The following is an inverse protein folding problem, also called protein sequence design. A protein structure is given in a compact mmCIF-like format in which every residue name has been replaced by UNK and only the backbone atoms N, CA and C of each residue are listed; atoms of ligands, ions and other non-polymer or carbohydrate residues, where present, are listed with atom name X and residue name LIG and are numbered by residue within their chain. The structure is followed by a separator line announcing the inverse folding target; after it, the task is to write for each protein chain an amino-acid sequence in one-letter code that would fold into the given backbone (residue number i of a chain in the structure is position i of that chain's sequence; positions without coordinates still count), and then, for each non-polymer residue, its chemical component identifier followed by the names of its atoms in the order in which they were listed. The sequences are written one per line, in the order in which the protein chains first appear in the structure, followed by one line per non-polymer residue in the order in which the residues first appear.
data_IF_459236335086
#
_entry.id   IF_459236335086
#
_cell.length_a   1.000
_cell.length_b   1.000
_cell.length_c   1.000
_cell.angle_alpha   90.00
_cell.angle_beta   90.00
_cell.angle_gamma   90.00
#
_symmetry.space_group_name_H-M   'P 1'
#
loop_
_entity.id
_entity.type
_entity.pdbx_description
1 polymer ?
#
# COMPACT_ATOMS: atom_id res chain seq x y z
N UNK A 1 -24.04 -39.12 -19.02
CA UNK A 1 -24.51 -37.82 -19.63
C UNK A 1 -25.85 -36.91 -18.92
N UNK A 2 -25.22 -35.81 -18.73
CA UNK A 2 -25.85 -34.15 -17.98
C UNK A 2 -24.79 -34.47 -16.41
N UNK A 3 -23.28 -34.03 -16.43
CA UNK A 3 -23.52 -32.65 -16.75
C UNK A 3 -24.01 -31.70 -15.68
N UNK A 4 -23.55 -31.43 -14.62
CA UNK A 4 -23.74 -30.28 -13.39
C UNK A 4 -22.97 -29.63 -12.92
N UNK A 5 -22.22 -28.41 -14.02
CA UNK A 5 -21.49 -27.86 -14.05
C UNK A 5 -21.32 -26.66 -12.65
N UNK A 6 -21.31 -26.80 -11.63
CA UNK A 6 -20.77 -26.14 -10.09
C UNK A 6 -19.85 -25.24 -10.59
N UNK A 7 -20.61 -24.21 -11.39
CA UNK A 7 -19.27 -22.58 -11.52
C UNK A 7 -19.43 -22.06 -9.71
N UNK A 8 -18.60 -22.06 -9.13
CA UNK A 8 -18.15 -21.58 -7.69
C UNK A 8 -17.97 -20.01 -8.18
N UNK A 9 -18.81 -19.35 -8.27
CA UNK A 9 -18.97 -18.05 -7.66
C UNK A 9 -18.19 -17.74 -6.24
N UNK A 10 -17.11 -17.54 -6.59
CA UNK A 10 -16.52 -16.79 -5.32
C UNK A 10 -16.58 -15.72 -4.76
N UNK A 11 -17.29 -15.81 -3.03
CA UNK A 11 -18.05 -14.54 -2.99
C UNK A 11 -17.06 -13.28 -2.73
N UNK A 12 -17.33 -12.48 -2.98
CA UNK A 12 -16.27 -11.10 -2.37
C UNK A 12 -15.89 -10.97 -0.86
N UNK A 13 -14.87 -11.51 -1.22
CA UNK A 13 -13.58 -10.91 0.20
C UNK A 13 -14.67 -9.68 0.67
N UNK A 14 -15.30 -10.28 1.85
CA UNK A 14 -15.01 -8.60 2.93
C UNK A 14 -14.22 -7.86 3.22
N UNK A 15 -14.10 -6.71 3.34
CA UNK A 15 -13.13 -5.84 3.34
C UNK A 15 -13.05 -5.92 4.44
N UNK A 16 -11.11 -6.12 4.84
CA UNK A 16 -10.17 -5.88 5.98
C UNK A 16 -10.49 -4.59 6.71
N UNK A 17 -9.80 -4.21 7.94
CA UNK A 17 -10.41 -3.30 8.67
C UNK A 17 -9.78 -2.25 8.43
N UNK A 18 -10.14 -1.15 7.44
CA UNK A 18 -9.95 0.29 7.24
C UNK A 18 -10.96 1.02 7.57
N UNK A 19 -10.95 1.12 9.33
CA UNK A 19 -12.14 2.45 9.74
C UNK A 19 -12.40 3.12 8.26
N UNK A 20 -13.41 3.72 7.89
CA UNK A 20 -14.12 4.50 7.25
C UNK A 20 -15.58 4.67 7.08
N UNK A 21 -16.30 5.62 6.61
CA UNK A 21 -17.83 5.67 6.28
C UNK A 21 -18.23 5.13 4.66
N UNK A 22 -18.72 4.03 4.01
CA UNK A 22 -18.96 3.97 2.94
C UNK A 22 -19.32 5.25 2.12
N UNK A 23 -19.13 5.88 1.55
CA UNK A 23 -19.95 7.03 0.91
C UNK A 23 -20.83 6.55 -0.28
N UNK A 24 -20.21 5.80 -1.34
CA UNK A 24 -20.69 5.37 -2.49
C UNK A 24 -19.38 4.38 -3.00
N UNK A 25 -20.25 4.58 -4.47
CA UNK A 25 -19.19 3.24 -5.51
C UNK A 25 -19.70 4.31 -6.99
N UNK A 26 -18.61 5.45 -7.05
CA UNK A 26 -18.30 5.43 -8.16
C UNK A 26 -17.52 4.72 -9.26
N UNK A 27 -18.13 4.41 -10.74
CA UNK A 27 -17.52 3.73 -11.43
C UNK A 27 -17.14 2.31 -10.99
N UNK A 28 -17.96 2.03 -10.01
CA UNK A 28 -18.00 0.40 -9.56
C UNK A 28 -17.09 0.61 -7.88
N UNK A 29 -16.55 1.57 -7.97
CA UNK A 29 -15.46 1.65 -6.79
C UNK A 29 -15.71 1.95 -5.27
N UNK A 30 -15.33 1.19 -4.39
CA UNK A 30 -16.07 1.70 -3.21
C UNK A 30 -15.29 3.24 -2.82
N UNK A 31 -16.14 4.14 -2.29
CA UNK A 31 -15.66 5.43 -1.92
C UNK A 31 -15.60 5.74 -0.27
N UNK A 32 -14.63 5.11 0.76
CA UNK A 32 -14.89 5.55 2.09
C UNK A 32 -13.83 6.87 2.38
N UNK A 33 -14.95 7.41 3.71
CA UNK A 33 -14.04 8.80 4.40
C UNK A 33 -14.06 8.17 5.55
N UNK A 34 -12.74 8.77 6.06
CA UNK A 34 -12.34 8.33 7.39
C UNK A 34 -12.41 9.27 8.21
N UNK A 35 -12.61 9.03 9.37
CA UNK A 35 -12.99 10.07 10.82
C UNK A 35 -11.99 11.59 10.58
N UNK A 36 -10.99 11.29 10.05
CA UNK A 36 -9.94 12.40 10.33
C UNK A 36 -10.29 13.63 8.94
N UNK A 37 -11.04 12.81 8.12
CA UNK A 37 -12.00 14.12 7.11
C UNK A 37 -12.15 15.25 7.77
N UNK A 38 -13.39 14.73 9.15
CA UNK A 38 -14.42 15.75 10.12
C UNK A 38 -13.28 17.05 10.68
N UNK A 39 -12.16 16.44 11.13
CA UNK A 39 -11.16 17.12 11.64
C UNK A 39 -10.82 18.38 10.81
N UNK A 40 -10.18 17.93 9.51
CA UNK A 40 -9.77 18.77 8.76
C UNK A 40 -10.91 19.72 8.26
N UNK A 41 -11.94 19.38 7.85
CA UNK A 41 -13.29 20.29 7.47
C UNK A 41 -13.54 21.31 8.42
N UNK A 42 -13.47 20.86 9.55
CA UNK A 42 -13.76 21.50 10.79
C UNK A 42 -12.44 22.76 10.80
N UNK A 43 -11.21 22.51 10.74
CA UNK A 43 -9.87 23.30 10.56
C UNK A 43 -10.17 24.45 9.67
N UNK A 44 -10.41 23.29 8.40
CA UNK A 44 -10.40 24.46 6.80
C UNK A 44 -11.79 25.82 7.16
N UNK A 45 -12.61 24.90 7.33
CA UNK A 45 -14.06 25.92 8.01
C UNK A 45 -13.68 26.94 8.68
N UNK A 46 -12.38 26.97 10.13
CA UNK A 46 -11.93 28.02 11.26
C UNK A 46 -11.11 28.50 9.95
N UNK A 47 -10.43 28.40 9.60
CA UNK A 47 -9.63 28.98 9.00
C UNK A 47 -9.95 30.18 7.56
N UNK A 48 -10.73 29.42 6.95
CA UNK A 48 -11.13 30.19 5.71
C UNK A 48 -12.49 31.08 6.40
N UNK A 49 -13.42 30.49 7.54
CA UNK A 49 -14.41 31.86 8.20
C UNK A 49 -13.22 32.95 8.42
N UNK A 50 -11.98 32.21 9.41
CA UNK A 50 -11.33 34.11 9.65
C UNK A 50 -11.07 34.26 8.57
N UNK A 51 -10.25 34.42 7.48
CA UNK A 51 -9.69 34.93 6.22
C UNK A 51 -11.39 35.62 5.62
N UNK A 52 -12.64 34.81 5.59
CA UNK A 52 -14.23 35.39 4.58
C UNK A 52 -14.34 36.96 5.76
N UNK A 53 -13.77 37.04 6.83
CA UNK A 53 -14.20 38.06 7.82
C UNK A 53 -13.30 39.31 7.34
N UNK A 54 -12.37 39.03 6.92
CA UNK A 54 -11.01 40.01 6.39
C UNK A 54 -12.01 40.55 4.94
N UNK A 55 -12.24 39.66 3.95
CA UNK A 55 -12.83 40.08 2.60
C UNK A 55 -14.47 40.36 2.71
N UNK A 56 -15.42 39.89 3.46
CA UNK A 56 -16.57 40.08 3.68
C UNK A 56 -17.05 40.27 4.89
N UNK A 57 -16.43 41.13 5.74
CA UNK A 57 -16.89 41.33 6.64
C UNK A 57 -18.44 41.16 7.26
N UNK A 58 -19.54 41.88 6.04
CA UNK A 58 -20.68 41.67 6.60
C UNK A 58 -21.77 40.51 6.84
N UNK A 59 -20.50 39.18 6.42
CA UNK A 59 -21.38 38.27 6.89
C UNK A 59 -21.69 37.71 7.99
N UNK A 60 -21.32 37.94 8.93
CA UNK A 60 -20.90 38.04 10.75
C UNK A 60 -21.20 36.07 10.74
N UNK A 61 -21.57 35.58 11.00
CA UNK A 61 -21.34 34.63 11.62
C UNK A 61 -21.76 33.48 10.25
N UNK A 62 -22.27 33.84 9.71
CA UNK A 62 -23.03 33.27 7.98
C UNK A 62 -21.23 33.00 7.32
N UNK A 63 -20.19 33.08 7.48
CA UNK A 63 -19.04 32.99 6.77
C UNK A 63 -18.85 31.71 7.26
N UNK A 64 -19.02 31.23 8.52
CA UNK A 64 -18.93 29.84 8.84
C UNK A 64 -19.44 28.38 8.02
N UNK A 65 -20.69 28.86 7.84
CA UNK A 65 -21.52 28.28 6.70
C UNK A 65 -20.97 28.05 5.02
N UNK A 66 -20.83 29.33 4.70
CA UNK A 66 -20.13 29.49 3.37
C UNK A 66 -18.33 28.55 3.60
N UNK A 67 -17.49 28.94 4.77
CA UNK A 67 -16.24 27.93 4.53
C UNK A 67 -16.39 26.52 5.01
N UNK A 68 -18.05 26.15 5.46
CA UNK A 68 -17.98 24.76 5.67
C UNK A 68 -18.19 24.52 3.76
N UNK A 69 -19.40 24.35 3.16
CA UNK A 69 -19.23 24.97 2.12
C UNK A 69 -18.19 24.81 1.33
N UNK A 70 -17.35 25.71 0.99
CA UNK A 70 -15.94 25.56 0.90
C UNK A 70 -15.16 24.59 1.44
N UNK A 71 -15.08 24.21 2.68
CA UNK A 71 -14.00 22.80 2.41
C UNK A 71 -15.04 21.65 2.34
N UNK A 72 -15.82 21.43 1.90
CA UNK A 72 -17.00 20.28 1.39
C UNK A 72 -16.45 20.01 -0.66
N UNK A 73 -17.01 21.33 -0.86
CA UNK A 73 -16.29 21.84 -2.54
C UNK A 73 -14.79 21.19 -2.82
N UNK A 74 -14.25 21.68 -1.97
CA UNK A 74 -12.45 21.86 -2.06
C UNK A 74 -12.36 20.46 -2.03
N UNK A 75 -12.59 19.56 -0.78
CA UNK A 75 -12.50 17.79 -1.23
C UNK A 75 -13.38 17.08 -1.94
N UNK A 76 -14.56 17.79 -2.75
CA UNK A 76 -14.94 17.32 -3.67
C UNK A 76 -13.85 17.44 -4.99
N UNK A 77 -13.21 18.41 -5.06
CA UNK A 77 -12.03 18.86 -6.02
C UNK A 77 -11.21 17.96 -5.54
N UNK A 78 -10.99 17.26 -4.69
CA UNK A 78 -9.45 16.36 -4.77
C UNK A 78 -10.66 15.18 -5.12
N UNK A 79 -11.65 14.46 -4.26
CA UNK A 79 -12.18 13.64 -4.93
C UNK A 79 -12.28 13.56 -6.75
N UNK A 80 -12.45 14.09 -7.20
CA UNK A 80 -12.51 14.52 -8.80
C UNK A 80 -10.77 14.04 -9.09
N UNK A 81 -9.98 14.72 -8.61
CA UNK A 81 -8.36 14.33 -8.63
C UNK A 81 -8.48 12.84 -8.67
N UNK A 82 -8.43 12.08 -7.48
CA UNK A 82 -8.53 10.35 -7.22
C UNK A 82 -9.27 9.66 -8.41
N UNK A 83 -10.42 10.45 -8.57
CA UNK A 83 -11.76 9.26 -9.90
C UNK A 83 -10.63 9.75 -11.41
N UNK A 84 -9.50 10.76 -11.28
CA UNK A 84 -8.91 11.07 -12.59
C UNK A 84 -7.81 9.50 -12.80
N UNK A 85 -7.31 8.99 -11.72
CA UNK A 85 -6.38 8.18 -11.59
C UNK A 85 -7.13 6.89 -11.59
N UNK A 86 -8.44 6.64 -10.93
CA UNK A 86 -8.86 5.43 -10.43
C UNK A 86 -9.49 5.33 -12.04
N UNK A 87 -9.66 6.02 -12.76
CA UNK A 87 -10.50 5.93 -14.27
C UNK A 87 -9.51 5.38 -15.46
N UNK A 88 -8.24 6.21 -15.26
CA UNK A 88 -7.21 5.88 -15.81
C UNK A 88 -6.58 4.52 -15.97
N UNK A 89 -6.67 3.69 -14.42
CA UNK A 89 -6.37 2.36 -13.88
C UNK A 89 -7.18 1.67 -14.64
N UNK A 90 -8.79 1.87 -14.48
CA UNK A 90 -9.48 1.09 -14.96
C UNK A 90 -9.39 1.14 -16.17
N UNK A 91 -8.97 1.93 -17.10
CA UNK A 91 -9.05 1.82 -18.73
C UNK A 91 -7.54 0.95 -18.95
N UNK A 92 -6.88 1.28 -17.58
CA UNK A 92 -5.89 -0.15 -17.90
C UNK A 92 -5.86 -1.53 -17.59
N UNK A 93 -7.31 -1.26 -17.30
CA UNK A 93 -7.53 -2.76 -16.57
C UNK A 93 -6.76 -3.22 -15.52
N UNK A 94 -6.04 -2.60 -14.71
CA UNK A 94 -5.62 -2.23 -13.19
C UNK A 94 -6.52 -2.47 -12.10
N UNK A 95 -6.73 -3.62 -11.22
CA UNK A 95 -7.82 -3.47 -10.49
C UNK A 95 -7.48 -2.69 -9.51
N UNK A 96 -8.44 -2.22 -8.99
CA UNK A 96 -8.62 -0.60 -7.50
C UNK A 96 -9.48 -1.63 -6.82
N UNK A 97 -8.73 -1.25 -5.69
CA UNK A 97 -9.63 -1.96 -4.56
C UNK A 97 -10.80 -1.39 -3.76
N UNK A 98 -10.42 0.21 -3.30
CA UNK A 98 -11.56 1.29 -2.50
C UNK A 98 -10.77 2.89 -3.32
N UNK A 99 -11.14 3.32 -2.79
CA UNK A 99 -10.80 5.32 -2.73
C UNK A 99 -10.76 5.67 -1.30
N UNK A 100 -10.01 6.04 -0.34
CA UNK A 100 -9.91 6.04 1.12
C UNK A 100 -9.71 8.14 1.10
N UNK A 101 -10.72 8.52 1.28
CA UNK A 101 -10.38 9.89 1.99
C UNK A 101 -9.79 9.95 2.76
N UNK A 102 -8.66 10.73 3.10
CA UNK A 102 -8.10 11.20 4.37
C UNK A 102 -7.65 12.04 4.74
N UNK A 103 -7.01 12.61 5.97
CA UNK A 103 -6.80 13.91 6.45
C UNK A 103 -5.57 14.36 5.13
N UNK A 104 -4.81 13.85 4.57
CA UNK A 104 -3.78 14.49 3.68
C UNK A 104 -3.95 14.41 2.19
N UNK A 105 -5.79 13.88 2.09
CA UNK A 105 -6.13 13.87 0.75
C UNK A 105 -7.21 13.10 0.36
N UNK A 106 -7.13 12.17 -0.97
CA UNK A 106 -7.89 11.01 -0.94
C UNK A 106 -6.32 10.12 -1.27
N UNK A 107 -6.57 9.01 -1.00
CA UNK A 107 -5.74 7.12 -1.66
C UNK A 107 -6.44 6.35 -1.86
N UNK A 108 -6.18 6.20 -3.26
CA UNK A 108 -6.65 5.43 -4.61
C UNK A 108 -5.78 3.89 -4.55
N UNK A 109 -6.51 2.84 -3.49
CA UNK A 109 -5.80 1.84 -3.70
C UNK A 109 -5.51 0.61 -4.73
N UNK A 110 -4.65 1.06 -5.74
CA UNK A 110 -4.36 0.30 -7.01
C UNK A 110 -3.73 -1.45 -6.40
N UNK A 111 -4.17 -2.76 -6.57
CA UNK A 111 -3.62 -3.63 -6.17
C UNK A 111 -1.98 -4.02 -7.10
N UNK A 112 -2.24 -3.38 -8.49
CA UNK A 112 -1.18 -3.45 -9.20
C UNK A 112 -0.49 -2.81 -9.92
N UNK A 113 0.78 -3.01 -10.01
CA UNK A 113 1.54 -1.91 -10.78
C UNK A 113 1.47 -1.76 -11.99
N UNK A 114 1.76 -0.71 -12.72
CA UNK A 114 1.45 -0.65 -14.22
C UNK A 114 3.03 -1.70 -14.95
N UNK A 115 2.50 -1.80 -15.73
CA UNK A 115 3.07 -2.81 -16.79
C UNK A 115 4.02 -2.22 -17.51
N UNK A 116 3.87 -1.08 -17.97
CA UNK A 116 5.08 0.14 -18.81
C UNK A 116 4.97 1.10 -17.92
N UNK A 117 6.42 2.24 -18.43
CA UNK A 117 6.56 3.10 -17.84
C UNK A 117 5.69 4.06 -18.16
N UNK A 118 5.20 4.08 -19.49
CA UNK A 118 4.40 5.26 -20.42
C UNK A 118 2.91 4.90 -19.93
N UNK A 119 2.36 3.90 -19.04
CA UNK A 119 1.09 3.81 -18.92
C UNK A 119 1.25 4.37 -17.32
N UNK A 120 2.39 4.08 -16.41
CA UNK A 120 2.32 4.69 -14.91
C UNK A 120 2.76 6.10 -15.35
N UNK A 121 3.35 6.84 -16.32
CA UNK A 121 3.43 8.03 -16.39
C UNK A 121 2.06 9.22 -16.60
N UNK A 122 1.22 8.42 -17.62
CA UNK A 122 -0.03 8.69 -17.87
C UNK A 122 -0.78 8.39 -16.86
N UNK A 123 -0.78 7.45 -15.85
CA UNK A 123 -1.46 7.02 -14.58
C UNK A 123 -1.34 8.32 -13.36
N UNK A 124 0.37 8.74 -13.61
CA UNK A 124 0.33 9.86 -12.59
C UNK A 124 -0.01 11.21 -12.91
N UNK A 125 0.48 11.36 -14.13
CA UNK A 125 -0.33 13.07 -14.79
C UNK A 125 -1.77 12.96 -14.61
N UNK A 126 -2.66 11.96 -14.63
CA UNK A 126 -4.03 12.53 -15.05
C UNK A 126 -5.06 13.01 -13.93
N UNK A 127 -4.57 13.23 -12.67
CA UNK A 127 -4.51 13.71 -11.94
C UNK A 127 -4.50 15.36 -11.77
N UNK A 128 -3.22 15.43 -11.81
CA UNK A 128 -2.76 17.04 -11.66
C UNK A 128 -3.13 17.95 -12.89
N UNK A 129 -2.92 17.03 -13.77
CA UNK A 129 -3.70 17.59 -15.34
C UNK A 129 -5.50 17.89 -15.28
N UNK A 130 -6.17 17.33 -14.22
CA UNK A 130 -7.46 17.46 -14.34
C UNK A 130 -7.65 18.90 -13.18
N UNK A 131 -6.89 18.68 -12.45
CA UNK A 131 -6.76 19.52 -10.87
C UNK A 131 -6.21 21.10 -11.58
N UNK A 132 -5.43 21.11 -13.02
CA UNK A 132 -5.66 22.35 -13.30
C UNK A 132 -6.33 22.82 -14.38
N UNK A 133 -7.10 21.87 -14.81
CA UNK A 133 -8.32 22.10 -15.66
C UNK A 133 -9.65 22.66 -14.29
N UNK A 134 -9.65 22.33 -13.64
CA UNK A 134 -10.64 22.49 -12.76
C UNK A 134 -10.29 23.87 -12.35
N UNK A 135 -9.18 24.12 -12.18
CA UNK A 135 -8.52 25.19 -11.48
C UNK A 135 -8.86 26.46 -12.70
N UNK A 136 -8.96 25.99 -13.97
CA UNK A 136 -9.02 27.20 -15.23
C UNK A 136 -10.57 27.02 -15.21
N UNK A 137 -11.21 26.00 -14.98
CA UNK A 137 -12.91 26.22 -14.77
C UNK A 137 -13.08 27.41 -14.03
N UNK A 138 -12.56 27.19 -12.91
CA UNK A 138 -13.35 28.14 -11.74
C UNK A 138 -12.47 29.33 -11.87
N UNK A 139 -11.51 29.56 -12.78
CA UNK A 139 -10.93 31.03 -13.49
C UNK A 139 -11.91 31.57 -14.07
N UNK A 140 -12.41 30.20 -14.90
CA UNK A 140 -13.90 31.11 -15.91
C UNK A 140 -15.14 31.40 -15.50
N UNK A 141 -14.76 31.09 -14.63
CA UNK A 141 -16.34 31.10 -13.46
C UNK A 141 -16.41 32.80 -12.59
N UNK A 142 -15.21 33.13 -12.24
CA UNK A 142 -14.87 34.37 -11.63
C UNK A 142 -15.03 35.56 -12.52
N UNK A 143 -14.59 35.03 -13.55
CA UNK A 143 -15.01 36.14 -15.09
C UNK A 143 -16.47 36.33 -15.05
N UNK A 144 -17.15 35.81 -14.32
CA UNK A 144 -18.88 36.08 -14.46
C UNK A 144 -19.02 36.01 -13.49
N UNK A 145 -19.00 36.51 -12.51
CA UNK A 145 -19.37 36.96 -10.67
C UNK A 145 -18.60 38.12 -10.44
N UNK A 146 -18.83 39.01 -9.50
CA UNK A 146 -18.31 39.99 -8.67
C UNK A 146 -17.31 39.56 -7.91
N UNK A 147 -15.58 40.26 -7.58
CA UNK A 147 -14.79 38.91 -7.23
C UNK A 147 -14.93 39.44 -5.45
N UNK A 148 -15.76 40.54 -5.00
CA UNK A 148 -16.14 40.77 -3.71
C UNK A 148 -17.71 39.88 -3.48
N UNK A 149 -18.04 39.20 -4.27
CA UNK A 149 -19.06 38.20 -3.70
C UNK A 149 -18.74 37.00 -3.10
N UNK A 150 -19.89 36.66 -1.90
CA UNK A 150 -19.63 35.13 -1.79
C UNK A 150 -19.16 34.02 -2.67
N UNK A 151 -19.36 33.46 -4.30
CA UNK A 151 -19.17 33.42 -5.11
C UNK A 151 -17.70 33.17 -5.77
N UNK A 152 -17.25 34.29 -5.73
CA UNK A 152 -16.10 35.08 -6.27
C UNK A 152 -15.41 34.79 -5.72
N UNK A 153 -15.03 34.62 -4.22
CA UNK A 153 -14.41 33.94 -3.00
C UNK A 153 -14.11 32.50 -2.85
N UNK A 154 -15.64 31.51 -3.12
CA UNK A 154 -15.57 30.45 -3.33
C UNK A 154 -14.89 29.91 -4.39
N UNK A 155 -15.17 30.71 -5.46
CA UNK A 155 -14.44 30.44 -6.88
C UNK A 155 -12.81 30.18 -6.99
N UNK A 156 -11.99 31.72 -6.55
CA UNK A 156 -11.32 32.12 -6.23
C UNK A 156 -10.40 31.24 -5.25
N UNK A 157 -11.11 30.61 -4.09
CA UNK A 157 -10.32 29.65 -2.80
C UNK A 157 -9.94 28.32 -4.12
N UNK A 158 -11.50 27.45 -4.49
CA UNK A 158 -11.09 26.72 -5.13
C UNK A 158 -10.43 26.05 -6.27
N UNK A 159 -10.13 27.61 -7.33
CA UNK A 159 -8.58 27.99 -7.92
C UNK A 159 -7.47 27.82 -7.71
N UNK A 160 -7.11 28.37 -6.32
CA UNK A 160 -6.18 28.44 -5.59
C UNK A 160 -5.80 26.93 -5.09
N UNK A 161 -6.59 26.65 -4.29
CA UNK A 161 -6.47 25.12 -3.64
C UNK A 161 -6.11 23.91 -4.86
N UNK A 162 -6.76 24.13 -5.93
CA UNK A 162 -6.72 23.23 -7.09
C UNK A 162 -5.37 22.99 -7.96
N UNK A 163 -4.71 24.51 -7.72
CA UNK A 163 -3.63 25.05 -8.21
C UNK A 163 -2.56 24.65 -7.27
N UNK A 164 -3.02 24.29 -6.14
CA UNK A 164 -1.75 24.12 -4.99
C UNK A 164 -1.71 22.75 -5.09
N UNK A 165 -3.07 21.82 -5.21
CA UNK A 165 -2.89 20.61 -5.56
C UNK A 165 -2.30 19.57 -6.33
N UNK A 166 -2.39 20.65 -7.59
CA UNK A 166 -1.39 20.14 -9.22
C UNK A 166 -0.24 20.56 -8.59
N UNK A 167 0.23 21.35 -8.08
CA UNK A 167 1.62 21.90 -7.96
C UNK A 167 2.38 21.46 -7.36
N UNK A 168 2.01 20.81 -6.45
CA UNK A 168 2.25 19.76 -5.16
C UNK A 168 2.32 18.77 -5.98
N UNK A 169 1.47 17.81 -6.21
CA UNK A 169 1.25 16.23 -6.70
C UNK A 169 2.39 16.65 -8.10
N UNK A 170 2.94 17.89 -8.88
CA UNK A 170 3.63 17.27 -9.52
C UNK A 170 5.31 17.72 -9.36
N UNK A 171 5.61 18.11 -7.80
CA UNK A 171 6.97 17.70 -8.12
C UNK A 171 7.75 16.75 -7.73
N UNK A 172 9.01 16.60 -8.45
CA UNK A 172 9.70 15.47 -8.62
C UNK A 172 10.39 14.66 -7.56
N UNK A 173 9.49 13.59 -6.79
CA UNK A 173 9.46 13.01 -5.66
C UNK A 173 8.29 12.39 -5.09
N UNK A 174 9.14 11.13 -4.65
CA UNK A 174 8.23 10.58 -4.02
C UNK A 174 7.39 10.59 -2.68
N UNK A 175 6.27 10.21 -2.25
CA UNK A 175 5.00 9.74 -2.40
C UNK A 175 4.40 10.14 -3.94
N UNK A 176 4.38 11.68 -4.28
CA UNK A 176 3.73 12.66 -5.05
C UNK A 176 3.50 11.79 -6.49
N UNK A 177 2.98 12.22 -7.27
CA UNK A 177 2.58 12.12 -8.58
C UNK A 177 4.19 11.93 -9.13
N UNK A 178 4.57 13.35 -9.44
CA UNK A 178 5.68 13.83 -10.43
C UNK A 178 6.81 13.00 -9.77
N UNK A 179 6.81 12.30 -8.62
CA UNK A 179 7.62 11.60 -8.12
C UNK A 179 7.36 10.10 -9.11
N UNK A 180 6.23 9.49 -9.14
CA UNK A 180 5.98 8.48 -9.93
C UNK A 180 6.00 8.76 -11.62
N UNK A 181 5.91 10.31 -11.94
CA UNK A 181 5.99 10.27 -13.27
C UNK A 181 7.80 10.57 -13.74
N UNK A 182 8.83 10.75 -12.49
CA UNK A 182 10.01 10.75 -12.52
C UNK A 182 10.95 9.40 -12.93
N UNK A 183 9.90 8.51 -11.69
CA UNK A 183 10.05 7.48 -11.75
C UNK A 183 9.88 6.57 -12.90
N UNK A 184 8.63 6.86 -13.93
CA UNK A 184 8.23 6.21 -15.20
C UNK A 184 9.61 6.75 -16.04
N UNK A 185 9.84 7.91 -16.00
CA UNK A 185 11.07 8.12 -17.25
C UNK A 185 12.29 7.97 -16.75
N UNK A 186 12.73 7.52 -15.80
CA UNK A 186 13.84 7.04 -16.05
C UNK A 186 13.74 5.76 -15.91
N UNK A 187 12.67 4.41 -15.35
CA UNK A 187 12.49 3.44 -16.12
C UNK A 187 12.71 3.32 -17.27
N UNK A 188 11.99 4.18 -18.29
CA UNK A 188 11.66 3.83 -19.34
C UNK A 188 13.16 4.32 -20.45
N UNK A 189 14.08 4.93 -19.61
CA UNK A 189 15.40 5.35 -19.93
C UNK A 189 16.43 3.92 -19.68
N UNK A 190 15.91 3.72 -18.48
CA UNK A 190 17.32 2.58 -17.85
C UNK A 190 17.21 0.90 -17.99
N UNK A 191 15.59 0.89 -18.30
CA UNK A 191 14.52 -0.41 -18.69
C UNK A 191 14.48 -0.95 -17.25
N UNK A 192 14.76 -0.76 -15.80
CA UNK A 192 15.03 -0.82 -14.61
C UNK A 192 13.92 -0.21 -13.93
N UNK A 193 12.73 -0.77 -13.23
CA UNK A 193 12.04 -0.11 -12.47
C UNK A 193 12.27 0.15 -11.29
N UNK A 194 13.09 -0.33 -10.67
CA UNK A 194 13.57 -0.41 -9.56
C UNK A 194 14.21 0.71 -9.34
N UNK A 195 15.50 1.11 -10.33
CA UNK A 195 16.50 2.32 -10.55
C UNK A 195 15.54 2.92 -10.89
N UNK A 196 14.12 3.48 -11.11
CA UNK A 196 13.43 4.47 -11.29
C UNK A 196 13.03 5.06 -9.95
N UNK A 197 12.68 4.08 -9.41
CA UNK A 197 11.78 4.14 -7.75
C UNK A 197 12.67 4.92 -6.95
N UNK A 198 14.07 4.11 -6.53
CA UNK A 198 15.20 4.37 -5.72
C UNK A 198 15.38 6.18 -5.91
N UNK A 199 15.58 6.09 -7.84
CA UNK A 199 16.52 7.84 -7.80
C UNK A 199 14.96 8.54 -7.46
N UNK A 200 13.51 8.63 -7.67
CA UNK A 200 12.42 9.28 -7.13
C UNK A 200 12.67 9.19 -5.79
N UNK A 201 12.57 8.18 -5.36
CA UNK A 201 12.92 8.45 -3.59
C UNK A 201 14.38 9.33 -2.86
N UNK A 202 15.27 9.33 -3.64
CA UNK A 202 16.14 9.94 -3.03
C UNK A 202 15.84 11.38 -3.64
N UNK A 203 15.25 11.64 -4.58
CA UNK A 203 14.91 13.34 -5.12
C UNK A 203 14.07 13.60 -4.22
N UNK A 204 12.41 12.60 -3.90
CA UNK A 204 11.57 13.21 -2.73
C UNK A 204 12.45 13.47 -1.54
N UNK A 205 13.57 12.76 -0.84
CA UNK A 205 13.60 12.55 0.33
C UNK A 205 14.91 14.30 0.26
N UNK A 206 15.83 14.73 -1.51
CA UNK A 206 16.51 16.20 -1.13
C UNK A 206 14.76 17.10 -1.55
N UNK A 207 13.93 16.50 -1.60
CA UNK A 207 12.91 18.01 -2.09
C UNK A 207 12.50 17.99 -0.03
N UNK A 208 12.23 17.01 0.11
CA UNK A 208 11.96 17.12 2.04
C UNK A 208 12.94 18.21 2.84
N UNK A 209 13.90 17.82 2.70
CA UNK A 209 15.10 19.03 3.29
C UNK A 209 15.44 20.07 2.46
N UNK A 210 14.91 20.13 1.34
CA UNK A 210 14.79 21.47 0.52
C UNK A 210 13.31 22.57 1.07
N UNK A 211 12.44 22.01 1.59
CA UNK A 211 10.87 21.95 1.81
C UNK A 211 11.39 22.46 3.75
N UNK A 212 11.97 21.89 4.35
CA UNK A 212 12.47 22.38 5.46
C UNK A 212 13.42 23.43 5.80
N UNK A 213 14.18 23.52 4.65
CA UNK A 213 14.73 24.65 4.92
C UNK A 213 15.10 25.58 4.07
N UNK A 214 14.11 25.67 2.73
CA UNK A 214 14.31 26.27 1.79
C UNK A 214 12.36 27.45 2.02
N UNK A 215 11.53 26.47 2.79
CA UNK A 215 10.30 27.90 3.01
C UNK A 215 10.68 28.31 4.25
N UNK A 216 11.00 28.18 4.88
CA UNK A 216 11.30 28.98 6.76
C UNK A 216 12.24 30.34 5.79
N UNK A 217 13.50 29.65 5.03
CA UNK A 217 14.13 30.97 4.69
C UNK A 217 13.99 31.72 3.63
N UNK A 218 12.82 31.16 2.74
CA UNK A 218 12.33 32.11 1.75
C UNK A 218 11.55 33.39 2.52
N UNK A 219 10.44 33.09 3.79
CA UNK A 219 9.88 33.75 4.57
C UNK A 219 10.59 34.95 5.45
N UNK A 220 11.55 34.16 5.75
CA UNK A 220 12.25 35.28 6.34
C UNK A 220 13.13 36.11 5.47
N UNK A 221 14.26 36.19 4.23
CA UNK A 221 14.58 37.22 3.24
C UNK A 221 13.20 37.87 3.08
N UNK A 222 12.13 37.91 2.72
CA UNK A 222 11.61 38.87 2.02
C UNK A 222 11.62 38.75 0.52
N UNK A 223 12.09 37.59 0.47
CA UNK A 223 12.49 37.33 -1.76
C UNK A 223 11.03 37.07 -2.42
N UNK A 224 9.88 36.49 -1.65
CA UNK A 224 8.89 36.69 -2.67
C UNK A 224 7.70 37.86 -2.01
N UNK A 225 8.26 39.23 -1.37
CA UNK A 225 7.43 40.48 -1.33
C UNK A 225 7.30 40.38 0.25
N UNK A 226 7.48 41.60 0.41
CA UNK A 226 6.91 42.14 1.88
C UNK A 226 5.41 42.45 1.84
N UNK A 227 4.90 41.20 1.45
CA UNK A 227 3.41 41.52 1.15
C UNK A 227 2.40 40.46 1.75
N UNK A 228 3.53 39.00 2.41
CA UNK A 228 2.82 37.67 2.82
C UNK A 228 2.15 38.23 4.11
N UNK A 229 2.13 39.19 4.76
CA UNK A 229 1.59 39.14 6.00
C UNK A 229 -0.23 39.32 5.56
N UNK A 230 -0.70 39.58 4.58
CA UNK A 230 -1.94 39.29 3.78
C UNK A 230 -2.42 37.84 3.41
N UNK A 231 -1.45 37.40 2.69
CA UNK A 231 -1.98 35.26 2.25
C UNK A 231 -2.25 34.60 3.34
N UNK A 232 -1.88 34.73 4.14
CA UNK A 232 -1.89 33.54 5.37
C UNK A 232 -1.80 33.85 6.90
N UNK A 233 -1.29 35.57 7.10
CA UNK A 233 -1.12 35.81 8.92
C UNK A 233 -0.69 34.74 9.54
N UNK A 234 0.40 33.74 8.91
CA UNK A 234 0.97 32.26 9.58
C UNK A 234 3.02 33.35 10.29
N UNK A 235 2.75 33.36 11.29
CA UNK A 235 3.76 33.96 12.00
C UNK A 235 5.15 32.68 11.36
N UNK A 236 6.52 32.99 11.75
CA UNK A 236 7.46 32.21 11.25
C UNK A 236 7.87 31.13 11.75
N UNK A 237 7.28 31.03 13.18
CA UNK A 237 6.45 29.66 13.68
C UNK A 237 6.02 28.98 12.92
N UNK A 238 4.58 28.88 12.58
CA UNK A 238 3.68 28.31 12.08
C UNK A 238 4.54 28.10 10.46
N UNK A 239 4.95 28.49 9.85
CA UNK A 239 5.72 28.39 8.50
C UNK A 239 6.32 27.48 8.92
N UNK A 240 7.34 27.52 9.81
CA UNK A 240 8.25 26.60 9.97
C UNK A 240 7.92 24.98 10.64
N UNK A 241 7.27 24.71 11.29
CA UNK A 241 5.73 23.57 11.82
C UNK A 241 5.22 23.35 10.51
N UNK A 242 4.57 24.23 9.48
CA UNK A 242 4.03 23.60 8.15
C UNK A 242 5.48 22.64 7.42
N UNK A 243 6.33 23.20 7.39
CA UNK A 243 7.33 22.97 6.98
C UNK A 243 8.02 21.57 6.90
N UNK A 244 7.77 21.52 8.90
CA UNK A 244 8.44 20.41 9.14
C UNK A 244 7.45 19.21 8.82
N UNK A 245 6.11 19.56 8.84
CA UNK A 245 5.01 18.39 8.83
C UNK A 245 5.33 17.98 7.14
N UNK A 246 5.12 19.25 5.91
CA UNK A 246 5.49 18.54 5.08
C UNK A 246 6.57 18.00 4.44
N UNK A 247 7.83 18.68 5.38
CA UNK A 247 9.23 17.83 4.62
C UNK A 247 9.09 16.36 5.40
N UNK A 248 8.01 15.88 6.92
CA UNK A 248 8.18 14.29 7.40
C UNK A 248 7.46 13.81 6.30
N UNK A 249 6.69 14.32 6.30
CA UNK A 249 5.31 13.41 5.29
C UNK A 249 5.59 12.87 3.71
N UNK A 250 6.62 13.78 3.29
CA UNK A 250 7.27 13.51 2.07
C UNK A 250 8.87 12.67 2.01
N UNK A 251 9.01 12.49 3.41
CA UNK A 251 10.43 12.06 3.78
C UNK A 251 10.16 10.17 4.26
N UNK A 252 8.92 10.63 4.75
CA UNK A 252 8.52 8.97 5.51
C UNK A 252 7.52 8.25 4.32
N UNK A 253 7.24 9.13 3.13
CA UNK A 253 6.35 8.93 2.33
C UNK A 253 7.62 8.14 1.08
N UNK A 254 8.29 8.77 0.83
CA UNK A 254 9.69 8.24 0.05
C UNK A 254 9.97 7.35 0.78
N UNK A 255 10.53 6.91 1.97
CA UNK A 255 10.84 6.08 2.67
C UNK A 255 9.78 4.61 2.94
N UNK A 256 8.31 4.70 2.86
CA UNK A 256 8.02 3.52 2.66
C UNK A 256 7.78 3.14 1.14
N UNK A 257 7.54 4.06 0.15
CA UNK A 257 7.21 3.19 -1.23
C UNK A 257 8.71 2.49 -1.34
N UNK A 258 10.21 3.26 -0.86
CA UNK A 258 10.61 2.31 -1.25
C UNK A 258 11.30 1.33 -0.74
N UNK A 259 10.89 0.89 1.02
CA UNK A 259 10.45 -0.22 1.16
C UNK A 259 9.83 -1.14 0.75
N UNK A 260 8.27 -0.62 0.39
CA UNK A 260 7.63 -1.49 -0.36
C UNK A 260 7.80 -1.98 -1.94
N UNK A 261 8.66 -1.00 -2.29
CA UNK A 261 9.44 -1.63 -3.72
C UNK A 261 10.50 -2.62 -3.35
N UNK A 262 11.29 -2.55 -2.25
CA UNK A 262 12.30 -3.57 -2.31
C UNK A 262 11.59 -4.90 -1.58
N UNK A 263 10.59 -4.85 -0.81
CA UNK A 263 9.89 -6.20 -0.93
C UNK A 263 8.96 -6.65 -1.81
N UNK A 264 8.31 -6.15 -2.71
CA UNK A 264 7.87 -6.76 -3.98
C UNK A 264 9.01 -7.07 -5.09
N UNK A 265 10.29 -6.69 -5.11
CA UNK A 265 11.17 -7.06 -5.65
C UNK A 265 11.78 -8.38 -5.09
N UNK A 266 11.65 -8.69 -3.92
CA UNK A 266 12.06 -9.64 -3.50
C UNK A 266 10.81 -11.01 -3.40
N UNK A 267 9.44 -10.89 -3.39
CA UNK A 267 8.65 -11.65 -3.31
C UNK A 267 8.63 -12.76 -3.93
N UNK A 268 9.16 -13.13 -5.48
CA UNK A 268 9.04 -13.67 -6.41
C UNK A 268 9.94 -15.18 -5.96
N UNK A 269 11.60 -14.33 -4.96
CA UNK A 269 12.01 -15.45 -4.74
C UNK A 269 11.92 -16.01 -3.60
N UNK A 270 10.89 -15.65 -2.93
CA UNK A 270 9.93 -16.32 -1.63
C UNK A 270 9.13 -17.46 -2.49
N UNK A 271 9.71 -18.63 -3.10
CA UNK A 271 8.29 -19.98 -3.34
C UNK A 271 8.87 -20.95 -2.59
N UNK A 272 7.49 -21.48 -2.64
CA UNK A 272 7.27 -22.82 -1.64
C UNK A 272 8.25 -23.75 -2.35
N UNK A 273 8.79 -24.09 -3.49
CA UNK A 273 9.35 -24.83 -3.52
C UNK A 273 10.94 -24.49 -3.23
N UNK A 274 11.46 -23.63 -3.31
CA UNK A 274 12.44 -23.38 -3.02
C UNK A 274 12.60 -23.37 -1.12
N UNK A 275 11.76 -23.29 -0.63
CA UNK A 275 12.26 -22.89 0.67
C UNK A 275 11.21 -24.47 1.03
N UNK A 276 11.03 -25.36 0.63
CA UNK A 276 10.94 -26.30 1.42
C UNK A 276 12.00 -27.41 1.60
N UNK A 277 11.64 -28.13 2.61
CA UNK A 277 12.67 -29.12 3.15
C UNK A 277 12.21 -30.48 2.52
N UNK A 278 12.88 -31.35 1.76
CA UNK A 278 12.53 -32.93 1.81
C UNK A 278 11.77 -33.84 2.86
N UNK A 279 11.05 -33.85 2.30
CA UNK A 279 10.49 -35.37 3.15
C UNK A 279 10.67 -36.17 3.06
N UNK A 280 10.85 -37.36 4.37
CA UNK A 280 10.21 -38.79 3.94
C UNK A 280 9.40 -39.17 4.33
N UNK A 281 8.32 -39.96 3.60
CA UNK A 281 7.38 -40.27 4.19
C UNK A 281 7.55 -41.93 4.76
N UNK A 282 6.42 -42.09 5.70
CA UNK A 282 6.86 -42.88 7.00
C UNK A 282 5.57 -43.76 7.94
N UNK A 283 5.14 -44.53 8.07
CA UNK A 283 4.08 -45.29 8.72
C UNK A 283 4.09 -45.04 9.90
N UNK A 284 2.55 -44.53 10.71
CA UNK A 284 2.67 -44.23 11.94
C UNK A 284 3.47 -44.98 13.43
N UNK A 285 3.52 -46.48 13.16
CA UNK A 285 4.50 -47.43 13.79
C UNK A 285 5.75 -46.84 13.87
N UNK A 286 6.22 -46.34 12.73
CA UNK A 286 7.41 -46.81 12.37
C UNK A 286 8.64 -45.64 13.67
N UNK A 287 9.35 -46.26 14.20
CA UNK A 287 10.27 -45.78 15.59
C UNK A 287 11.04 -44.53 15.36
N UNK A 288 11.04 -43.59 15.75
CA UNK A 288 12.15 -42.17 15.30
C UNK A 288 13.11 -42.42 15.45
N UNK A 289 13.66 -43.26 15.66
CA UNK A 289 15.28 -43.76 15.27
C UNK A 289 15.77 -44.03 13.60
N UNK A 290 14.77 -45.15 13.55
CA UNK A 290 14.43 -45.71 11.70
C UNK A 290 13.91 -44.66 11.11
N UNK A 291 12.87 -43.61 10.97
CA UNK A 291 12.13 -42.51 10.68
C UNK A 291 13.86 -41.35 10.35
N UNK A 292 14.86 -41.07 11.39
CA UNK A 292 15.78 -40.45 11.34
C UNK A 292 16.76 -40.63 10.66
N UNK A 293 16.99 -42.33 10.53
CA UNK A 293 17.66 -42.72 9.52
C UNK A 293 17.36 -43.09 8.66
N UNK A 294 16.02 -42.90 7.54
CA UNK A 294 15.69 -42.59 6.55
C UNK A 294 15.94 -41.45 5.83
N UNK A 295 15.45 -39.97 6.94
CA UNK A 295 15.73 -38.75 6.57
C UNK A 295 16.80 -38.84 6.03
N UNK A 296 18.00 -39.21 6.61
CA UNK A 296 19.80 -38.93 6.50
C UNK A 296 20.12 -39.41 5.29
N UNK A 297 19.51 -40.84 5.19
CA UNK A 297 20.04 -41.52 3.78
C UNK A 297 19.26 -40.92 2.64
N UNK A 298 18.47 -40.45 2.94
CA UNK A 298 17.89 -39.40 1.49
C UNK A 298 17.62 -38.07 2.07
N UNK A 299 18.84 -37.33 2.50
CA UNK A 299 19.14 -35.90 2.59
C UNK A 299 17.63 -35.19 3.25
N UNK A 300 16.49 -35.92 3.55
CA UNK A 300 15.53 -35.27 3.78
C UNK A 300 15.86 -34.44 5.36
N UNK A 301 14.96 -33.25 5.56
CA UNK A 301 14.76 -32.84 6.94
C UNK A 301 13.68 -32.65 7.26
N UNK A 302 12.67 -33.35 7.47
CA UNK A 302 11.25 -33.68 7.39
C UNK A 302 10.85 -34.77 7.80
N UNK A 303 9.76 -35.49 8.31
CA UNK A 303 9.17 -36.60 8.47
C UNK A 303 7.77 -36.35 8.09
N UNK A 304 6.93 -37.21 7.54
CA UNK A 304 6.01 -36.70 7.15
C UNK A 304 5.14 -38.16 7.28
N UNK A 305 4.19 -38.59 8.28
CA UNK A 305 3.28 -39.60 8.27
C UNK A 305 2.03 -40.07 7.42
N UNK A 306 2.14 -40.75 6.93
CA UNK A 306 1.42 -41.37 5.47
C UNK A 306 1.05 -42.86 5.68
N UNK A 307 -0.40 -42.91 5.38
CA UNK A 307 -1.59 -44.19 5.19
C UNK A 307 -0.54 -45.17 4.56
N UNK A 308 -1.52 -46.78 4.65
CA UNK A 308 -0.38 -47.61 3.70
C UNK A 308 -1.05 -47.50 1.84
N UNK A 309 -1.78 -46.85 1.67
CA UNK A 309 -1.60 -46.10 0.31
C UNK A 309 -0.77 -45.25 -0.33
N UNK A 310 0.07 -44.48 0.94
CA UNK A 310 1.23 -43.10 0.70
C UNK A 310 0.16 -42.11 1.09
N UNK A 311 -1.20 -41.72 1.23
CA UNK A 311 -1.59 -40.45 1.47
C UNK A 311 -1.05 -39.69 2.63
N UNK A 312 -0.44 -38.86 2.52
CA UNK A 312 -0.27 -37.40 3.74
C UNK A 312 -1.34 -37.32 5.15
N UNK A 313 -1.40 -37.81 6.08
CA UNK A 313 -2.19 -38.02 7.71
C UNK A 313 -1.80 -36.74 8.20
N UNK A 314 -0.62 -36.86 8.76
CA UNK A 314 0.01 -35.78 10.16
C UNK A 314 1.46 -35.50 9.46
N UNK A 315 1.96 -34.50 10.33
CA UNK A 315 3.59 -34.06 9.86
C UNK A 315 4.49 -34.08 11.52
N UNK A 316 5.86 -34.40 10.92
CA UNK A 316 6.01 -34.65 12.77
C UNK A 316 6.96 -33.61 12.97
N UNK A 317 6.52 -33.00 14.47
CA UNK A 317 6.99 -31.34 14.32
C UNK A 317 8.72 -31.27 14.99
N UNK A 318 9.33 -30.40 14.18
CA UNK A 318 10.61 -30.56 14.69
C UNK A 318 11.18 -29.99 16.05
N UNK A 319 10.39 -29.56 16.39
CA UNK A 319 10.38 -29.40 17.92
C UNK A 319 9.89 -30.30 19.07
N UNK A 320 9.16 -31.39 18.22
CA UNK A 320 9.09 -32.32 19.43
C UNK A 320 9.87 -33.70 18.78
N UNK A 321 10.59 -33.62 18.44
CA UNK A 321 11.59 -34.88 17.81
C UNK A 321 12.80 -34.15 18.61
N UNK A 322 13.09 -32.84 18.83
CA UNK A 322 14.10 -32.14 19.54
C UNK A 322 14.30 -32.21 20.88
N UNK A 323 13.05 -32.53 21.31
CA UNK A 323 12.74 -32.69 22.92
C UNK A 323 13.20 -34.13 23.59
N UNK A 324 12.84 -35.13 22.27
CA UNK A 324 13.12 -36.43 22.90
C UNK A 324 14.66 -37.09 22.79
N UNK A 325 15.05 -37.12 24.09
CA UNK A 325 16.44 -37.98 24.36
C UNK A 325 17.21 -39.02 23.01
N UNK A 326 18.70 -39.06 23.02
CA UNK A 326 18.88 -40.19 21.85
C UNK A 326 18.60 -41.30 21.83
N UNK A 327 18.89 -41.89 23.40
CA UNK A 327 18.69 -43.52 24.10
C UNK A 327 17.33 -43.59 23.89
N UNK A 328 16.27 -42.47 24.44
CA UNK A 328 14.51 -43.02 23.97
C UNK A 328 14.02 -42.92 22.37
N UNK A 329 14.88 -42.39 21.33
CA UNK A 329 14.76 -42.21 19.67
C UNK A 329 14.31 -44.00 19.23
N UNK A 330 14.64 -45.02 19.56
CA UNK A 330 14.27 -45.95 19.32
C UNK A 330 13.04 -46.55 19.84
N UNK A 331 12.92 -46.16 20.77
CA UNK A 331 11.20 -46.62 21.16
C UNK A 331 9.66 -45.80 21.22
N UNK A 332 10.44 -44.92 20.28
CA UNK A 332 9.16 -43.65 20.48
C UNK A 332 8.83 -44.06 19.19
N UNK A 333 7.32 -44.20 19.21
CA UNK A 333 6.89 -43.61 17.60
C UNK A 333 6.60 -42.25 17.40
N UNK A 334 7.08 -42.72 15.93
CA UNK A 334 7.09 -40.78 15.23
C UNK A 334 4.85 -40.30 15.29
N UNK A 335 4.28 -41.16 15.21
CA UNK A 335 3.05 -40.60 15.56
C UNK A 335 2.85 -39.61 16.99
N UNK A 336 3.52 -40.21 17.66
CA UNK A 336 3.71 -39.36 19.24
C UNK A 336 4.23 -37.87 18.90
N UNK A 337 5.17 -37.72 18.49
CA UNK A 337 5.47 -36.30 18.13
C UNK A 337 4.81 -35.72 16.73
N UNK A 338 4.03 -36.08 16.16
CA UNK A 338 3.00 -35.77 14.92
C UNK A 338 1.47 -34.80 15.29
N UNK A 339 1.66 -34.03 13.98
CA UNK A 339 0.60 -32.66 14.06
C UNK A 339 -0.48 -33.66 12.84
N UNK A 340 -1.98 -33.36 13.31
CA UNK A 340 -2.79 -33.87 11.73
C UNK A 340 -2.53 -32.78 11.25
N UNK A 341 -2.38 -33.22 9.34
CA UNK A 341 -2.77 -32.40 8.83
C UNK A 341 -4.64 -31.50 8.80
N UNK A 342 -4.69 -30.57 8.45
CA UNK A 342 -5.72 -29.88 7.94
C UNK A 342 -6.06 -29.58 6.48
N UNK A 343 -6.98 -29.12 5.67
CA UNK A 343 -6.71 -28.61 4.73
C UNK A 343 -6.42 -27.50 4.59
N UNK A 344 -5.97 -26.42 5.26
CA UNK A 344 -5.33 -25.18 5.65
C UNK A 344 -3.59 -25.28 5.67
N UNK A 345 -3.18 -26.82 6.01
CA UNK A 345 -2.12 -26.52 6.02
C UNK A 345 -1.25 -27.01 5.15
N UNK A 346 -1.86 -27.65 3.79
CA UNK A 346 -1.55 -28.39 2.65
C UNK A 346 -1.48 -27.01 1.20
N UNK A 347 -0.61 -26.98 0.92
CA UNK A 347 0.29 -25.83 0.73
C UNK A 347 0.94 -26.71 -1.26
N UNK A 348 0.47 -25.92 -1.91
CA UNK A 348 1.09 -26.18 -3.42
C UNK A 348 2.85 -25.94 -3.68
N UNK A 349 3.37 -26.48 -4.21
CA UNK A 349 4.57 -26.41 -4.34
C UNK A 349 4.85 -25.05 -5.05
N UNK A 350 4.04 -24.74 -5.81
CA UNK A 350 4.00 -23.59 -7.34
C UNK A 350 3.81 -22.06 -6.56
N UNK A 351 2.89 -22.35 -5.39
CA UNK A 351 2.59 -21.24 -4.47
C UNK A 351 3.91 -19.99 -4.56
N UNK A 352 3.80 -18.58 -4.94
CA UNK A 352 4.91 -17.95 -4.40
C UNK A 352 4.90 -16.82 -4.08
N UNK A 353 5.77 -15.54 -3.52
CA UNK A 353 5.03 -14.43 -3.22
C UNK A 353 3.86 -14.30 -2.31
N UNK A 354 3.40 -13.11 -2.83
CA UNK A 354 1.99 -12.64 -1.44
C UNK A 354 0.53 -13.90 -1.61
N UNK A 355 0.85 -14.82 -2.67
CA UNK A 355 -0.49 -16.20 -2.63
C UNK A 355 0.43 -16.91 -1.78
N UNK A 356 1.46 -17.40 -1.38
CA UNK A 356 2.05 -17.79 -0.32
C UNK A 356 2.26 -17.06 1.08
N UNK A 357 2.53 -15.93 1.35
CA UNK A 357 2.06 -15.04 2.34
C UNK A 357 0.63 -15.15 2.57
N UNK A 358 -0.21 -14.96 1.99
CA UNK A 358 -1.97 -15.16 2.37
C UNK A 358 -2.05 -16.65 2.69
N UNK A 359 -1.54 -17.27 1.98
CA UNK A 359 -2.05 -18.75 2.90
C UNK A 359 -1.88 -18.60 4.48
N UNK A 360 -0.15 -18.22 4.03
CA UNK A 360 0.54 -18.57 5.76
C UNK A 360 -0.56 -17.78 6.90
N UNK A 361 -1.26 -16.47 6.60
CA UNK A 361 -1.99 -15.93 6.78
C UNK A 361 -3.22 -16.15 7.48
N UNK A 362 -4.12 -17.11 6.66
CA UNK A 362 -5.07 -17.20 6.34
C UNK A 362 -5.38 -18.49 7.29
N UNK A 363 -4.15 -19.78 7.50
CA UNK A 363 -4.21 -20.78 8.48
C UNK A 363 -2.96 -20.64 8.82
N UNK A 364 -2.74 -20.05 9.98
CA UNK A 364 -1.48 -19.98 10.67
C UNK A 364 -0.78 -21.40 11.69
N UNK A 365 0.08 -21.83 11.22
CA UNK A 365 0.23 -22.71 11.49
C UNK A 365 2.13 -22.94 11.42
N UNK A 366 2.69 -23.90 12.48
CA UNK A 366 4.05 -23.75 12.20
C UNK A 366 4.89 -24.45 11.25
N UNK A 367 4.55 -25.11 10.67
CA UNK A 367 4.73 -26.62 9.48
C UNK A 367 3.53 -26.94 8.42
N UNK A 368 3.68 -27.03 7.06
CA UNK A 368 2.76 -26.86 5.87
C UNK A 368 3.04 -27.96 5.03
N UNK A 369 2.41 -29.15 4.66
CA UNK A 369 2.70 -30.25 4.04
C UNK A 369 2.73 -29.16 2.25
N UNK A 370 3.72 -29.40 1.65
CA UNK A 370 3.91 -29.03 0.24
C UNK A 370 3.64 -30.02 -0.61
N UNK A 371 2.79 -29.69 -1.71
CA UNK A 371 2.10 -31.24 -2.28
C UNK A 371 2.56 -30.44 -3.84
N UNK A 372 3.46 -31.30 -4.72
CA UNK A 372 2.92 -30.60 -5.73
C UNK A 372 1.41 -31.13 -7.20
N UNK A 373 1.57 -30.87 -8.00
CA UNK A 373 0.13 -30.42 -8.54
C UNK A 373 -0.39 -31.65 -8.61
N UNK A 374 0.09 -32.88 -8.36
CA UNK A 374 0.01 -34.25 -8.97
C UNK A 374 -0.69 -34.76 -7.42
N UNK A 375 -0.39 -34.02 -6.18
CA UNK A 375 -0.94 -34.42 -5.24
C UNK A 375 0.09 -35.34 -4.37
N UNK A 376 1.38 -35.84 -4.79
CA UNK A 376 2.68 -36.33 -4.83
C UNK A 376 3.17 -35.20 -3.27
N UNK A 377 4.30 -36.07 -2.55
CA UNK A 377 4.42 -35.08 -1.15
C UNK A 377 5.89 -34.60 -1.89
N UNK A 378 6.15 -33.35 -1.98
CA UNK A 378 7.14 -32.64 -2.13
C UNK A 378 8.29 -32.39 -0.89
N UNK A 379 7.09 -31.94 0.32
CA UNK A 379 7.95 -31.70 1.36
C UNK A 379 7.54 -31.04 2.78
N UNK A 380 8.28 -30.31 2.94
CA UNK A 380 7.42 -29.52 4.40
C UNK A 380 7.80 -28.45 4.68
N UNK A 381 7.57 -26.92 4.85
CA UNK A 381 7.85 -25.95 4.42
C UNK A 381 7.52 -25.20 5.69
N UNK A 382 8.69 -24.87 6.52
CA UNK A 382 8.50 -24.29 7.83
C UNK A 382 7.85 -22.73 8.24
N UNK A 383 7.57 -22.20 8.80
CA UNK A 383 7.45 -20.46 8.82
C UNK A 383 8.52 -19.81 9.49
N UNK A 384 9.49 -20.78 9.84
CA UNK A 384 10.94 -19.76 10.25
C UNK A 384 11.91 -19.59 9.30
N UNK A 385 11.65 -20.79 8.33
CA UNK A 385 12.58 -20.85 7.34
C UNK A 385 11.94 -19.68 6.14
N UNK A 386 10.44 -19.56 6.14
CA UNK A 386 10.03 -18.25 5.58
C UNK A 386 10.29 -17.01 5.89
N UNK A 387 10.61 -16.83 7.56
CA UNK A 387 10.59 -15.78 8.06
C UNK A 387 12.13 -15.31 7.76
N UNK A 388 13.33 -16.39 7.98
CA UNK A 388 14.52 -16.42 7.87
C UNK A 388 14.57 -15.56 6.38
N UNK A 389 13.78 -16.20 5.29
CA UNK A 389 14.33 -15.96 3.67
C UNK A 389 13.34 -14.81 3.54
N UNK A 390 12.29 -13.89 4.25
CA UNK A 390 11.62 -12.74 4.06
C UNK A 390 13.13 -11.66 4.84
N UNK A 391 13.37 -11.72 6.09
CA UNK A 391 14.30 -11.14 6.80
C UNK A 391 15.48 -10.93 5.84
N UNK A 392 16.32 -12.45 4.92
CA UNK A 392 17.72 -12.53 4.49
C UNK A 392 17.03 -11.20 2.85
N UNK A 393 15.89 -11.54 2.44
CA UNK A 393 15.31 -10.52 1.35
C UNK A 393 15.48 -9.20 1.64
N UNK A 394 15.11 -8.93 2.48
CA UNK A 394 14.96 -7.21 3.33
C UNK A 394 16.62 -7.00 3.37
N UNK A 395 17.29 -7.79 3.77
CA UNK A 395 18.64 -7.04 4.31
C UNK A 395 19.78 -6.76 3.08
N UNK A 396 19.91 -7.68 1.79
CA UNK A 396 20.71 -7.96 0.87
C UNK A 396 20.42 -6.45 0.40
N UNK A 397 22.38 -6.13 0.23
CA UNK A 397 22.62 -5.05 -0.53
C UNK A 397 22.34 -5.38 -2.03
N UNK A 398 22.39 -4.58 -2.90
CA UNK A 398 22.01 -4.50 -4.45
C UNK A 398 23.24 -4.97 -4.67
N UNK A 399 23.22 -6.08 -5.45
CA UNK A 399 24.56 -6.46 -6.26
C UNK A 399 24.68 -5.52 -7.75
#
# INVERSE_FOLDING_TARGET
MADTDETGERAPKRPGPGGGILMGRPFGVPVYVSPSWFLVAALITWVFGDQLDRVLPDLGPARYLVSLFFAVAFYASVLVHELAHTVAALRFKLPVRRIQLQFFGGVSEIEKESETPGREFVLAFVGPLLSLLLAGAFYLGMERVDPASVPGVLLAGLMISNLLVAAFNLLPGLPLDGGRMLRAVIWGITGKPMTGTVAAAWVGRALAVAVLLGLPMITHTGILGSGTDDIGGMNTVMDALLAAILAAIIWTGAGNSLRMARLREHLPELRARTLTRRAVPVENTTPLSEALRRANTHGARAIVIVDGHGNPLSIVRETAIASVPEHRRPWVDVSTLAQELTDGMKVSADLAGEELLDHLRATPATEYLVLEPGGEIYGVLSTLDVEKAFVKAMARPQS
#
